data_IF_648970848748
#
_entry.id   IF_648970848748
#
_cell.length_a   1.000
_cell.length_b   1.000
_cell.length_c   1.000
_cell.angle_alpha   90.00
_cell.angle_beta   90.00
_cell.angle_gamma   90.00
#
_symmetry.space_group_name_H-M   'P 1'
#
loop_
_entity.id
_entity.type
_entity.pdbx_description
1 polymer ?
#
# COMPACT_ATOMS: atom_id res chain seq x y z
N UNK A 1 30.45 -5.77 1.98
CA UNK A 1 30.43 -5.53 2.13
C UNK A 1 29.49 -4.67 1.23
N UNK A 2 29.55 -5.01 0.52
CA UNK A 2 28.23 -4.46 0.10
C UNK A 2 27.78 -4.91 -0.25
N UNK A 3 27.29 -5.37 0.04
CA UNK A 3 26.74 -6.07 -0.93
C UNK A 3 25.46 -6.34 -0.80
N UNK A 4 24.91 -5.25 0.12
CA UNK A 4 23.66 -5.23 0.78
C UNK A 4 22.85 -4.21 -0.33
N UNK A 5 23.75 -3.69 -1.10
CA UNK A 5 22.19 -2.80 -1.82
C UNK A 5 21.47 -2.98 -2.44
N UNK A 6 20.81 -4.35 -2.52
CA UNK A 6 20.03 -5.18 -3.10
C UNK A 6 19.05 -5.20 -2.10
N UNK A 7 19.52 -5.72 -0.66
CA UNK A 7 18.94 -6.32 0.34
C UNK A 7 18.33 -4.63 1.41
N UNK A 8 18.51 -3.45 0.83
CA UNK A 8 18.25 -2.23 1.16
C UNK A 8 16.61 -2.25 0.83
N UNK A 9 16.28 -2.59 -0.88
CA UNK A 9 14.81 -2.57 -0.41
C UNK A 9 14.28 -3.30 -0.12
N UNK A 10 14.74 -4.66 0.03
CA UNK A 10 14.10 -6.05 0.96
C UNK A 10 13.98 -5.00 2.03
N UNK A 11 14.87 -4.93 2.97
CA UNK A 11 14.30 -4.20 4.31
C UNK A 11 13.39 -3.38 4.01
N UNK A 12 13.34 -2.43 3.56
CA UNK A 12 12.18 -1.07 3.37
C UNK A 12 11.14 -1.84 3.09
N UNK A 13 11.10 -2.98 2.13
CA UNK A 13 8.94 -3.84 2.55
C UNK A 13 9.07 -4.29 3.75
N UNK A 14 9.90 -5.03 4.47
CA UNK A 14 10.08 -5.75 5.52
C UNK A 14 9.53 -4.62 6.50
N UNK A 15 9.98 -3.43 6.69
CA UNK A 15 9.17 -2.22 7.48
C UNK A 15 8.14 -2.07 7.22
N UNK A 16 7.62 -2.41 5.87
CA UNK A 16 6.30 -1.67 6.02
C UNK A 16 5.19 -2.68 6.21
N UNK A 17 5.96 -3.71 5.93
CA UNK A 17 5.02 -5.04 6.58
C UNK A 17 4.58 -4.79 8.02
N UNK A 18 5.91 -5.08 8.55
CA UNK A 18 6.33 -5.18 9.88
C UNK A 18 5.42 -4.26 10.99
N UNK A 19 5.19 -2.93 10.36
CA UNK A 19 4.84 -2.05 11.25
C UNK A 19 3.93 -2.26 12.31
N UNK A 20 3.44 -1.65 13.26
CA UNK A 20 2.02 -2.31 13.68
C UNK A 20 1.31 -1.17 13.22
N UNK A 21 1.12 -0.35 12.28
CA UNK A 21 -0.05 0.24 12.00
C UNK A 21 0.12 -0.09 10.59
N UNK A 22 0.55 -1.43 10.05
CA UNK A 22 0.25 -1.70 8.57
C UNK A 22 -1.23 -2.61 8.84
N UNK A 23 -1.20 -3.22 10.28
CA UNK A 23 -1.55 -4.64 10.40
C UNK A 23 -2.94 -3.75 10.77
N UNK A 24 -2.85 -2.89 11.47
CA UNK A 24 -4.19 -2.11 12.01
C UNK A 24 -4.95 -1.15 10.58
N UNK A 25 -4.16 -0.87 9.55
CA UNK A 25 -4.59 -0.32 8.41
C UNK A 25 -5.80 -1.80 7.68
N UNK A 26 -4.83 -2.73 7.40
CA UNK A 26 -5.02 -3.92 6.65
C UNK A 26 -6.96 -4.05 7.79
N UNK A 27 -7.12 -3.79 8.79
CA UNK A 27 -8.18 -4.61 9.24
C UNK A 27 -8.83 -3.46 9.23
N UNK A 28 -8.56 -2.39 9.09
CA UNK A 28 -9.40 -0.63 8.96
C UNK A 28 -10.15 -1.05 7.38
N UNK A 29 -9.57 -1.94 6.60
CA UNK A 29 -9.64 -1.56 5.18
C UNK A 29 -10.79 -2.66 5.07
N UNK A 30 -10.69 -4.38 5.68
CA UNK A 30 -11.69 -5.13 5.44
C UNK A 30 -12.52 -5.05 6.54
N UNK A 31 -12.72 -4.03 7.57
CA UNK A 31 -14.09 -3.99 8.23
C UNK A 31 -14.47 -2.76 7.42
N UNK A 32 -13.99 -1.61 6.49
CA UNK A 32 -14.89 -0.51 6.22
C UNK A 32 -15.09 -1.72 4.32
N UNK A 33 -14.48 -2.66 4.00
CA UNK A 33 -15.09 -3.09 2.69
C UNK A 33 -16.07 -3.91 2.84
N UNK A 34 -15.91 -4.71 4.56
CA UNK A 34 -17.49 -5.43 4.47
C UNK A 34 -18.78 -4.33 5.12
N UNK A 35 -18.26 -3.40 5.39
CA UNK A 35 -19.51 -2.17 5.47
C UNK A 35 -20.57 -1.82 3.94
N UNK A 36 -19.22 -1.76 3.24
CA UNK A 36 -19.81 -1.08 1.55
C UNK A 36 -19.36 -2.71 0.73
N UNK A 37 -20.39 -3.36 1.03
CA UNK A 37 -19.84 -4.46 -0.05
C UNK A 37 -20.00 -4.62 -1.56
N UNK A 38 -20.43 -3.30 -1.81
CA UNK A 38 -20.78 -2.49 -3.34
C UNK A 38 -19.51 -1.89 -3.83
N UNK A 39 -18.53 -1.49 -2.78
CA UNK A 39 -17.82 -0.62 -3.53
C UNK A 39 -16.49 -1.14 -3.50
N UNK A 40 -16.58 -1.02 -5.37
CA UNK A 40 -15.59 -2.03 -5.44
C UNK A 40 -13.87 -1.53 -5.31
N UNK A 41 -13.65 -0.15 -5.35
CA UNK A 41 -12.73 0.49 -5.40
C UNK A 41 -12.01 -0.82 -3.97
N UNK A 42 -12.74 -0.49 -2.49
CA UNK A 42 -12.35 -1.22 -1.68
C UNK A 42 -11.51 -2.86 -1.69
N UNK A 43 -12.97 -3.15 -2.65
CA UNK A 43 -12.35 -4.45 -2.85
C UNK A 43 -11.37 -5.01 -3.64
N UNK A 44 -10.94 -3.97 -4.44
CA UNK A 44 -9.63 -3.70 -5.33
C UNK A 44 -8.49 -3.94 -4.60
N UNK A 45 -8.91 -3.21 -3.72
CA UNK A 45 -7.29 -2.34 -2.70
C UNK A 45 -7.46 -3.63 -1.74
N UNK A 46 -8.10 -4.29 -1.39
CA UNK A 46 -7.90 -5.90 -0.78
C UNK A 46 -7.26 -6.66 -1.69
N UNK A 47 -7.22 -6.72 -2.86
CA UNK A 47 -6.99 -7.70 -3.89
C UNK A 47 -5.38 -6.98 -4.02
N UNK A 48 -4.51 -6.19 -3.87
CA UNK A 48 -3.45 -5.72 -4.32
C UNK A 48 -2.36 -6.53 -2.86
N UNK A 49 -1.25 -6.90 -3.33
CA UNK A 49 -0.62 -7.49 -2.63
C UNK A 49 -0.49 -6.45 -1.13
N UNK A 50 0.34 -7.08 -0.09
CA UNK A 50 0.35 -6.40 1.08
C UNK A 50 1.29 -5.40 1.27
N UNK A 51 2.34 -5.07 0.36
CA UNK A 51 3.15 -4.12 0.38
C UNK A 51 2.54 -2.45 -0.04
N UNK A 52 1.94 -3.39 -1.33
CA UNK A 52 1.28 -1.82 -1.91
C UNK A 52 0.12 -1.54 -1.41
N UNK A 53 -0.67 -2.41 -0.76
CA UNK A 53 -2.03 -2.22 0.00
C UNK A 53 -1.89 -1.45 1.12
N UNK A 54 -1.02 -1.33 1.84
CA UNK A 54 -0.65 -0.98 2.85
C UNK A 54 -0.42 0.73 2.75
N UNK A 55 0.27 0.58 1.69
CA UNK A 55 0.62 2.14 1.06
C UNK A 55 -0.31 3.09 0.36
N UNK A 56 -0.80 1.55 -0.52
CA UNK A 56 -2.08 2.85 -0.79
C UNK A 56 -3.10 2.86 -0.49
N UNK A 57 -3.63 2.50 0.48
CA UNK A 57 -5.11 2.18 1.34
C UNK A 57 -5.04 3.84 2.33
N UNK A 58 -3.40 3.91 2.73
CA UNK A 58 -3.48 5.77 3.87
C UNK A 58 -3.22 6.65 2.64
N UNK A 59 -2.85 6.29 1.22
CA UNK A 59 -3.09 7.54 0.32
C UNK A 59 -4.21 7.76 -0.64
N UNK A 60 -4.79 6.52 -0.48
CA UNK A 60 -6.01 7.17 -1.09
C UNK A 60 -7.48 7.54 -0.38
N UNK A 61 -7.53 6.69 0.91
CA UNK A 61 -8.65 6.46 1.93
C UNK A 61 -8.26 7.77 2.28
N UNK A 62 -7.09 7.96 3.13
CA UNK A 62 -6.71 8.57 4.20
C UNK A 62 -6.29 10.08 4.30
N UNK A 63 -6.12 9.82 3.09
CA UNK A 63 -5.39 11.50 2.43
C UNK A 63 -4.38 12.08 2.33
N UNK A 64 -3.33 10.56 2.92
CA UNK A 64 -1.87 11.21 3.29
C UNK A 64 -1.28 11.21 2.11
N UNK A 65 0.35 12.34 1.98
CA UNK A 65 0.76 12.31 1.12
C UNK A 65 1.76 11.53 1.24
N UNK A 66 2.67 11.61 0.01
CA UNK A 66 3.92 9.87 0.05
C UNK A 66 4.79 10.42 0.91
N UNK A 67 5.38 11.68 1.03
CA UNK A 67 6.43 12.08 1.97
C UNK A 67 5.96 11.34 3.50
N UNK A 68 4.50 11.74 4.13
CA UNK A 68 4.26 11.39 5.16
C UNK A 68 4.20 9.88 5.23
N UNK A 69 3.60 9.36 4.86
CA UNK A 69 3.70 8.08 4.57
C UNK A 69 5.54 7.07 4.19
N UNK A 70 6.03 7.84 3.68
CA UNK A 70 7.78 7.48 3.67
C UNK A 70 8.40 7.83 5.27
N UNK A 71 7.83 8.79 5.65
CA UNK A 71 7.91 9.16 7.03
C UNK A 71 7.50 7.89 8.19
N UNK A 72 6.34 7.95 7.65
CA UNK A 72 5.97 7.36 8.71
C UNK A 72 6.08 5.69 9.15
N UNK A 73 6.52 4.80 8.00
CA UNK A 73 7.37 3.91 7.72
C UNK A 73 9.10 3.81 8.05
N UNK A 74 9.69 4.90 7.76
CA UNK A 74 10.95 4.90 7.82
C UNK A 74 11.86 4.73 6.09
N UNK A 75 11.24 4.82 5.65
CA UNK A 75 11.77 4.40 3.77
C UNK A 75 11.61 5.70 3.19
N UNK A 76 12.46 5.16 2.14
CA UNK A 76 12.76 6.47 1.01
C UNK A 76 11.34 6.92 0.75
N UNK A 77 11.00 7.92 0.37
CA UNK A 77 10.18 8.47 -0.98
C UNK A 77 9.98 7.59 -1.59
N UNK A 78 11.07 7.06 -2.55
CA UNK A 78 10.79 6.99 -3.91
C UNK A 78 10.57 5.41 -3.78
N UNK A 79 10.47 4.69 -2.86
CA UNK A 79 9.76 3.49 -2.42
C UNK A 79 8.41 3.31 -2.57
N UNK A 80 8.26 4.54 -1.47
CA UNK A 80 6.70 4.81 -2.08
C UNK A 80 6.27 5.12 -2.83
N UNK A 81 6.88 5.99 -3.81
CA UNK A 81 6.45 6.37 -4.91
C UNK A 81 6.53 5.40 -6.04
N UNK A 82 7.28 4.63 -5.73
CA UNK A 82 7.32 3.49 -6.67
C UNK A 82 5.57 2.07 -6.17
N UNK A 83 5.74 1.83 -4.78
CA UNK A 83 4.49 1.26 -4.52
C UNK A 83 3.39 2.29 -4.98
N UNK A 84 3.11 3.10 -4.84
CA UNK A 84 2.28 4.06 -5.52
C UNK A 84 1.78 3.69 -6.47
N UNK A 85 2.92 3.50 -7.72
CA UNK A 85 2.67 4.00 -8.86
C UNK A 85 2.34 2.10 -8.93
N UNK A 86 2.69 1.08 -9.05
CA UNK A 86 2.18 0.01 -9.09
C UNK A 86 1.04 -0.50 -8.30
N UNK A 87 0.71 0.36 -7.59
CA UNK A 87 -0.78 0.20 -6.99
C UNK A 87 -1.98 1.03 -8.19
N UNK A 88 -1.82 1.90 -8.41
CA UNK A 88 -2.12 2.52 -9.24
C UNK A 88 -2.89 1.57 -10.45
N UNK A 89 -1.42 1.37 -10.91
CA UNK A 89 -1.40 0.86 -12.28
C UNK A 89 -2.65 -0.67 -12.14
N UNK A 90 -2.04 -1.16 -10.54
CA UNK A 90 -3.09 -2.26 -10.99
C UNK A 90 -4.66 -2.37 -10.55
N UNK A 91 -4.67 -1.45 -9.80
CA UNK A 91 -5.88 -0.52 -9.66
C UNK A 91 -7.07 -0.21 -10.89
N UNK A 92 -6.21 0.24 -11.83
CA UNK A 92 -6.47 1.29 -12.79
C UNK A 92 -6.94 -0.03 -13.92
N UNK A 93 -6.27 -1.06 -14.33
CA UNK A 93 -6.42 -2.49 -14.88
C UNK A 93 -7.47 -3.15 -13.99
N UNK A 94 -7.43 -3.40 -13.13
CA UNK A 94 -8.96 -4.14 -12.07
C UNK A 94 -10.16 -3.70 -12.70
N UNK A 95 -9.96 -1.79 -12.06
CA UNK A 95 -11.28 -1.19 -12.43
C UNK A 95 -11.79 -1.35 -13.81
N UNK A 96 -10.67 -0.85 -14.87
CA UNK A 96 -11.14 -0.77 -15.98
C UNK A 96 -11.76 -2.10 -17.00
N UNK A 97 -11.46 -3.54 -16.08
CA UNK A 97 -11.60 -4.64 -16.70
C UNK A 97 -13.43 -5.07 -16.45
N UNK A 98 -14.17 -4.03 -15.65
CA UNK A 98 -15.31 -4.44 -14.68
C UNK A 98 -16.16 -3.56 -15.71
N UNK A 99 -16.62 -3.58 -17.25
CA UNK A 99 -17.50 -2.65 -17.79
C UNK A 99 -18.64 -2.94 -17.78
#
# INVERSE_FOLDING_TARGET
>A
MLLNRTDDRTDELALIRTEPISMQWNNELRKTAGLHPNCRLLKELLSLDPYTRTVVYPFLIKGWSSIRIADRFRVSQMTIQTLLEIGREQLKRKLAGFR
#
